data_IF_366338915072
#
_entry.id   IF_366338915072
#
_cell.length_a   1.000
_cell.length_b   1.000
_cell.length_c   1.000
_cell.angle_alpha   90.00
_cell.angle_beta   90.00
_cell.angle_gamma   90.00
#
_symmetry.space_group_name_H-M   'P 1'
#
loop_
_entity.id
_entity.type
_entity.pdbx_description
1 polymer ?
#
# COMPACT_ATOMS: atom_id res chain seq x y z
N UNK A 1 -5.32 20.34 30.35
CA UNK A 1 -5.01 19.36 29.46
C UNK A 1 -3.93 19.08 28.17
N UNK A 2 -2.90 18.27 28.36
CA UNK A 2 -2.31 18.52 27.01
C UNK A 2 -2.36 17.69 26.11
N UNK A 3 -3.20 18.37 24.92
CA UNK A 3 -3.68 17.97 23.62
C UNK A 3 -2.13 17.29 22.96
N UNK A 4 -1.47 16.20 23.01
CA UNK A 4 -0.52 15.65 21.92
C UNK A 4 -1.42 15.93 20.57
N UNK A 5 -1.00 16.71 20.06
CA UNK A 5 -1.02 16.87 19.09
C UNK A 5 0.33 15.32 18.40
N UNK A 6 -0.09 14.22 18.61
CA UNK A 6 0.92 13.45 17.74
C UNK A 6 1.01 13.66 15.96
N UNK A 7 1.90 14.55 15.49
CA UNK A 7 2.25 14.64 13.96
C UNK A 7 2.05 13.32 13.70
N UNK A 8 0.77 13.06 12.76
CA UNK A 8 0.88 11.72 12.55
C UNK A 8 1.54 11.89 11.43
N UNK A 9 3.06 11.13 11.37
CA UNK A 9 3.91 11.13 9.96
C UNK A 9 3.48 11.04 9.04
N UNK A 10 3.71 12.40 8.34
CA UNK A 10 2.87 12.54 7.10
C UNK A 10 2.83 11.54 5.95
N UNK A 11 1.93 10.91 5.69
CA UNK A 11 1.83 9.79 5.07
C UNK A 11 1.92 10.07 3.76
N UNK A 12 2.85 9.20 3.52
CA UNK A 12 3.92 9.39 2.20
C UNK A 12 3.51 8.52 1.39
N UNK A 13 2.63 9.19 0.13
CA UNK A 13 2.00 8.62 -0.94
C UNK A 13 2.99 7.55 -1.81
N UNK A 14 2.79 5.99 -1.97
CA UNK A 14 3.28 5.16 -2.24
C UNK A 14 2.56 4.64 -3.82
N UNK A 15 3.58 4.40 -4.72
CA UNK A 15 3.07 3.66 -5.45
C UNK A 15 3.58 2.34 -5.53
N UNK A 16 2.32 1.52 -5.26
CA UNK A 16 2.73 -0.15 -5.40
C UNK A 16 2.73 -0.69 -7.14
N UNK A 17 3.60 -1.28 -7.44
CA UNK A 17 2.88 -2.21 -8.92
C UNK A 17 2.85 -3.65 -8.20
N UNK A 18 2.30 -4.26 -9.32
CA UNK A 18 2.14 -5.74 -9.17
C UNK A 18 1.66 -6.59 -10.06
N UNK A 19 2.47 -7.03 -10.85
CA UNK A 19 2.49 -7.47 -12.55
C UNK A 19 1.95 -6.47 -13.38
N UNK A 20 0.64 -6.26 -14.15
CA UNK A 20 0.29 -5.65 -15.00
C UNK A 20 -0.10 -4.16 -13.71
N UNK A 21 -0.79 -4.78 -12.70
CA UNK A 21 -1.49 -3.79 -11.45
C UNK A 21 -0.80 -2.44 -11.26
N UNK A 22 -0.87 -1.25 -11.19
CA UNK A 22 -0.38 -0.62 -10.71
C UNK A 22 -1.38 0.56 -9.86
N UNK A 23 -1.30 0.92 -8.23
CA UNK A 23 -2.10 1.37 -7.73
C UNK A 23 -1.07 2.65 -6.42
N UNK A 24 -1.97 3.66 -6.11
CA UNK A 24 -0.93 4.47 -5.32
C UNK A 24 -2.25 4.32 -4.17
N UNK A 25 -1.39 4.31 -3.11
CA UNK A 25 -1.51 3.65 -1.61
C UNK A 25 -0.67 4.84 -0.73
N UNK A 26 -1.59 5.43 0.15
CA UNK A 26 -1.03 6.06 1.50
C UNK A 26 -0.28 5.43 2.24
N UNK A 27 0.88 5.65 2.93
CA UNK A 27 1.40 4.89 3.94
C UNK A 27 2.55 5.59 4.62
N UNK A 28 3.06 5.01 5.66
CA UNK A 28 4.25 5.39 6.42
C UNK A 28 5.58 4.68 5.85
N UNK A 29 5.05 3.37 5.28
CA UNK A 29 6.72 2.86 5.11
C UNK A 29 6.61 1.78 3.75
N UNK A 30 7.22 1.31 3.10
CA UNK A 30 6.96 0.33 2.05
C UNK A 30 6.00 -0.65 2.49
N UNK A 31 6.45 -1.55 3.75
CA UNK A 31 5.56 -2.20 4.11
C UNK A 31 4.33 -2.25 4.12
N UNK A 32 3.91 -1.06 4.86
CA UNK A 32 2.53 -0.38 5.14
C UNK A 32 1.98 -0.45 3.92
N UNK A 33 2.66 0.45 2.64
CA UNK A 33 2.33 0.43 1.51
C UNK A 33 1.64 -0.69 0.60
N UNK A 34 2.96 -1.67 1.00
CA UNK A 34 2.21 -3.44 0.51
C UNK A 34 1.13 -3.56 1.06
N UNK A 35 0.55 -3.68 2.42
CA UNK A 35 -0.65 -4.19 2.59
C UNK A 35 -1.82 -3.42 2.59
N UNK A 36 -1.92 -2.23 1.99
CA UNK A 36 -2.81 -1.48 1.88
C UNK A 36 -2.96 -1.98 0.51
N UNK A 37 -1.78 -1.55 -0.39
CA UNK A 37 -2.25 -2.01 -2.02
C UNK A 37 -2.80 -3.52 -1.73
N UNK A 38 -2.23 -4.55 -1.22
CA UNK A 38 -3.46 -5.87 -1.18
C UNK A 38 -4.60 -5.72 -0.43
N UNK A 39 -4.89 -4.58 0.28
CA UNK A 39 -6.18 -4.98 0.79
C UNK A 39 -7.28 -4.00 -0.48
N UNK A 40 -6.83 -2.92 -1.02
CA UNK A 40 -7.07 -2.37 -2.25
C UNK A 40 -7.34 -3.14 -3.53
N UNK A 41 -6.26 -3.68 -3.91
CA UNK A 41 -6.24 -4.98 -5.08
C UNK A 41 -7.27 -6.40 -4.47
N UNK A 42 -7.46 -6.72 -3.53
CA UNK A 42 -8.62 -7.56 -3.07
C UNK A 42 -9.83 -6.94 -3.00
N UNK A 43 -10.49 -5.68 -3.07
CA UNK A 43 -11.45 -4.84 -2.80
C UNK A 43 -11.85 -4.54 -4.57
N UNK A 44 -10.84 -4.31 -5.35
CA UNK A 44 -11.21 -3.84 -6.84
C UNK A 44 -11.43 -5.04 -7.49
N UNK A 45 -10.56 -6.09 -6.95
CA UNK A 45 -10.34 -7.30 -7.86
C UNK A 45 -11.12 -8.88 -6.85
N UNK A 46 -12.07 -9.05 -6.42
CA UNK A 46 -12.52 -9.85 -5.32
C UNK A 46 -12.24 -11.34 -6.12
N UNK A 47 -12.38 -11.45 -7.17
CA UNK A 47 -11.97 -13.16 -7.85
C UNK A 47 -10.20 -13.15 -7.93
N UNK A 48 -9.49 -12.35 -7.59
CA UNK A 48 -8.05 -12.44 -7.91
C UNK A 48 -7.80 -12.89 -6.19
N UNK A 49 -8.40 -12.58 -5.14
CA UNK A 49 -8.03 -12.50 -4.09
C UNK A 49 -7.41 -13.82 -3.23
N UNK A 50 -7.63 -14.81 -3.31
CA UNK A 50 -6.89 -16.04 -3.44
C UNK A 50 -5.42 -15.80 -3.70
N UNK A 51 -5.02 -14.88 -5.45
CA UNK A 51 -4.18 -14.86 -5.81
C UNK A 51 -3.38 -13.91 -5.09
N UNK A 52 -3.89 -12.59 -4.79
CA UNK A 52 -3.50 -11.38 -4.37
C UNK A 52 -2.93 -11.68 -2.92
N UNK A 53 -3.62 -12.72 -1.86
CA UNK A 53 -3.18 -13.13 -0.94
C UNK A 53 -1.53 -14.04 -1.02
N UNK A 54 -1.61 -14.97 -2.06
CA UNK A 54 -0.86 -15.94 -2.07
C UNK A 54 0.75 -15.40 -2.73
N UNK A 55 0.42 -14.12 -3.07
CA UNK A 55 1.69 -13.74 -3.46
C UNK A 55 2.46 -13.51 -2.63
N UNK A 56 3.90 -13.34 -2.93
CA UNK A 56 5.10 -12.81 -2.01
C UNK A 56 5.27 -11.52 -1.78
N UNK A 57 5.62 -10.59 -0.45
CA UNK A 57 5.87 -9.39 -0.84
C UNK A 57 7.05 -8.91 -1.85
N UNK A 58 8.09 -9.66 -2.14
CA UNK A 58 8.53 -9.45 -3.30
C UNK A 58 7.93 -8.77 -4.43
N UNK A 59 7.13 -9.42 -4.74
CA UNK A 59 6.03 -9.47 -6.19
C UNK A 59 5.72 -7.83 -6.47
N UNK A 60 5.49 -7.04 -5.14
CA UNK A 60 5.09 -6.24 -5.25
C UNK A 60 6.24 -4.67 -5.09
N UNK A 61 6.13 -4.24 -6.27
CA UNK A 61 7.12 -3.18 -6.43
C UNK A 61 6.96 -1.73 -5.84
N UNK A 62 7.37 -1.08 -4.70
CA UNK A 62 7.22 -0.34 -4.17
C UNK A 62 8.39 1.29 -4.54
N UNK A 63 7.19 1.80 -5.54
CA UNK A 63 8.08 3.18 -5.72
C UNK A 63 7.36 4.84 -4.95
N UNK A 64 8.81 5.71 -4.37
CA UNK A 64 7.76 6.52 -3.42
C UNK A 64 7.46 7.52 -4.36
N UNK A 65 6.07 7.68 -4.25
CA UNK A 65 5.40 8.40 -5.49
C UNK A 65 5.78 10.16 -5.09
N UNK A 66 7.28 10.40 -5.02
CA UNK A 66 7.60 11.66 -5.00
C UNK A 66 7.31 12.96 -5.89
N UNK A 67 5.96 13.52 -5.15
CA UNK A 67 5.33 14.56 -6.08
C UNK A 67 6.15 16.22 -5.00
#
# INVERSE_FOLDING_TARGET
MNSQNHEFPAAATYQVRVGHSKITVPGTNHTEAIQEARRRLCLEMPRMWDVIQALEDARFLVEDSGE
#
